data_IF_589797651063
#
_entry.id   IF_589797651063
#
_cell.length_a   1.000
_cell.length_b   1.000
_cell.length_c   1.000
_cell.angle_alpha   90.00
_cell.angle_beta   90.00
_cell.angle_gamma   90.00
#
_symmetry.space_group_name_H-M   'P 1'
#
loop_
_entity.id
_entity.type
_entity.pdbx_description
1 polymer ?
#
# COMPACT_ATOMS: atom_id res chain seq x y z
N UNK A 1 19.81 32.59 0.15
CA UNK A 1 18.23 31.84 -0.09
C UNK A 1 17.67 32.37 -1.20
N UNK A 2 18.24 33.21 -2.17
CA UNK A 2 17.82 33.48 -3.51
C UNK A 2 18.19 32.12 -4.22
N UNK A 3 19.71 32.49 -4.70
CA UNK A 3 20.05 31.03 -5.43
C UNK A 3 19.59 29.81 -5.44
N UNK A 4 19.23 29.16 -3.83
CA UNK A 4 18.41 28.02 -3.96
C UNK A 4 17.21 28.12 -4.25
N UNK A 5 16.57 29.04 -4.44
CA UNK A 5 15.18 29.12 -4.93
C UNK A 5 15.02 29.01 -5.92
N UNK A 6 16.32 30.47 -6.61
CA UNK A 6 15.85 30.38 -8.10
C UNK A 6 16.91 28.91 -9.09
N UNK A 7 17.21 28.28 -7.88
CA UNK A 7 17.47 26.76 -8.45
C UNK A 7 16.50 25.98 -8.48
N UNK A 8 15.74 25.75 -7.12
CA UNK A 8 14.48 25.36 -7.54
C UNK A 8 13.55 25.37 -8.26
N UNK A 9 13.53 26.62 -9.01
CA UNK A 9 12.34 27.12 -9.77
C UNK A 9 12.92 26.81 -10.76
N UNK A 10 14.14 26.76 -11.62
CA UNK A 10 14.78 26.63 -12.57
C UNK A 10 14.92 25.00 -12.84
N UNK A 11 15.04 23.97 -12.08
CA UNK A 11 14.51 22.60 -12.47
C UNK A 11 13.49 21.95 -12.25
N UNK A 12 12.64 22.62 -11.73
CA UNK A 12 11.22 22.72 -11.65
C UNK A 12 11.54 21.11 -10.11
N UNK A 13 11.93 21.38 -9.39
CA UNK A 13 12.23 19.87 -8.63
C UNK A 13 11.34 20.11 -7.20
N UNK A 14 10.82 21.18 -7.04
CA UNK A 14 9.73 21.09 -6.38
C UNK A 14 8.45 20.73 -6.74
N UNK A 15 8.22 20.59 -7.58
CA UNK A 15 6.48 19.20 -8.42
C UNK A 15 7.07 18.13 -8.42
N UNK A 16 8.23 17.76 -8.58
CA UNK A 16 9.08 16.17 -8.31
C UNK A 16 8.87 15.84 -6.68
N UNK A 17 9.13 16.66 -5.91
CA UNK A 17 8.96 16.42 -4.75
C UNK A 17 7.91 16.15 -3.88
N UNK A 18 6.82 16.66 -4.42
CA UNK A 18 5.79 17.12 -3.95
C UNK A 18 5.21 15.70 -4.21
N UNK A 19 5.47 15.04 -5.49
CA UNK A 19 4.92 13.97 -5.97
C UNK A 19 5.41 12.59 -5.30
N UNK A 20 6.32 12.77 -5.50
CA UNK A 20 6.94 11.77 -4.82
C UNK A 20 6.83 11.08 -3.16
N UNK A 21 6.58 12.45 -2.53
CA UNK A 21 6.29 12.14 -1.03
C UNK A 21 4.95 11.83 -0.89
N UNK A 22 3.97 12.63 -1.60
CA UNK A 22 2.86 11.95 -1.83
C UNK A 22 1.96 10.99 -2.54
N UNK A 23 3.20 10.09 -3.13
CA UNK A 23 3.35 8.50 -3.67
C UNK A 23 3.36 8.15 -2.41
N UNK A 24 4.47 8.33 -1.74
CA UNK A 24 5.17 7.69 -0.46
C UNK A 24 3.95 7.45 0.37
N UNK A 25 3.18 9.04 0.71
CA UNK A 25 1.86 8.51 1.95
C UNK A 25 1.09 7.93 1.35
N UNK A 26 0.43 7.76 -0.26
CA UNK A 26 0.00 7.23 -0.36
C UNK A 26 -0.32 6.08 -0.87
N UNK A 27 0.88 5.11 -1.01
CA UNK A 27 1.28 4.09 -0.78
C UNK A 27 1.42 3.42 0.63
N UNK A 28 1.88 4.04 2.04
CA UNK A 28 1.41 3.28 3.31
C UNK A 28 0.18 3.92 3.47
N UNK A 29 -0.50 4.49 3.03
CA UNK A 29 -2.70 4.74 3.46
C UNK A 29 -2.54 3.50 2.77
N UNK A 30 -2.87 2.77 1.68
CA UNK A 30 -3.05 1.52 0.62
C UNK A 30 -2.67 0.74 1.65
N UNK A 31 -1.25 0.41 2.43
CA UNK A 31 -0.68 -1.17 2.51
C UNK A 31 -1.54 -1.02 4.13
N UNK A 32 -1.69 0.20 5.06
CA UNK A 32 -2.68 0.14 5.93
C UNK A 32 -4.04 -0.17 6.06
N UNK A 33 -4.68 0.10 4.54
CA UNK A 33 -6.05 -0.31 4.28
C UNK A 33 -6.09 -2.31 4.07
N UNK A 34 -4.67 -2.38 3.53
CA UNK A 34 -4.76 -3.99 3.37
C UNK A 34 -4.73 -4.86 4.63
N UNK A 35 -3.39 -4.28 5.73
CA UNK A 35 -3.01 -4.62 6.34
C UNK A 35 -3.78 -4.78 7.90
N UNK A 36 -4.31 -3.51 8.39
CA UNK A 36 -5.40 -3.37 9.02
C UNK A 36 -6.81 -3.44 9.14
N UNK A 37 -7.23 -3.57 7.61
CA UNK A 37 -8.51 -3.48 7.31
C UNK A 37 -8.77 -4.95 7.04
N UNK A 38 -8.39 -5.19 5.68
CA UNK A 38 -8.37 -6.57 4.67
C UNK A 38 -7.73 -7.82 5.37
N UNK A 39 -6.46 -7.65 6.45
CA UNK A 39 -6.22 -8.80 6.59
C UNK A 39 -7.20 -9.39 7.86
N UNK A 40 -7.34 -8.54 8.83
CA UNK A 40 -7.83 -9.12 9.85
C UNK A 40 -9.50 -9.78 9.58
N UNK A 41 -9.96 -9.17 8.58
CA UNK A 41 -11.66 -9.61 7.79
C UNK A 41 -10.95 -10.90 7.32
N UNK A 42 -10.00 -11.61 6.79
CA UNK A 42 -9.59 -12.68 6.04
C UNK A 42 -9.43 -14.14 7.21
N UNK A 43 -8.72 -13.10 8.52
CA UNK A 43 -8.30 -13.72 9.33
C UNK A 43 -9.44 -14.45 10.63
N UNK A 44 -11.08 -13.05 10.37
CA UNK A 44 -11.89 -13.45 11.11
C UNK A 44 -12.95 -14.72 10.06
N UNK A 45 -12.71 -14.72 8.87
CA UNK A 45 -12.51 -15.77 7.72
C UNK A 45 -12.41 -17.08 8.21
N UNK A 46 -11.14 -17.31 8.99
CA UNK A 46 -10.91 -18.35 9.35
C UNK A 46 -11.24 -18.72 10.74
N UNK A 47 -11.41 -20.09 10.99
CA UNK A 47 -11.69 -20.50 12.16
C UNK A 47 -10.87 -19.87 13.54
N UNK A 48 -11.76 -19.49 14.82
CA UNK A 48 -11.46 -19.03 16.13
C UNK A 48 -10.55 -19.77 16.22
N UNK A 49 -9.18 -18.81 16.77
CA UNK A 49 -7.71 -19.55 16.91
C UNK A 49 -6.81 -20.05 15.94
N UNK A 50 -7.08 -19.78 14.72
CA UNK A 50 -6.35 -20.24 14.08
C UNK A 50 -5.14 -19.13 13.04
N UNK A 51 -4.00 -19.25 13.88
CA UNK A 51 -3.13 -17.38 13.11
C UNK A 51 -2.59 -18.55 12.13
N UNK A 52 -3.10 -18.59 11.10
CA UNK A 52 -2.65 -19.53 9.61
C UNK A 52 -1.28 -18.50 9.14
N UNK A 53 -1.18 -17.40 9.38
CA UNK A 53 0.56 -16.78 9.63
C UNK A 53 2.02 -17.47 10.63
N UNK A 54 1.66 -17.93 11.18
CA UNK A 54 2.62 -18.82 12.24
C UNK A 54 2.74 -20.31 11.82
N UNK A 55 1.89 -20.78 10.91
CA UNK A 55 2.75 -22.03 10.04
C UNK A 55 3.99 -22.10 9.72
N UNK A 56 4.48 -23.13 10.10
CA UNK A 56 6.32 -23.22 10.12
C UNK A 56 6.51 -24.33 9.28
N UNK A 57 7.34 -24.28 8.93
CA UNK A 57 8.28 -26.13 8.33
C UNK A 57 9.67 -26.07 8.39
N UNK A 58 9.76 -26.60 9.80
CA UNK A 58 11.09 -26.16 10.09
C UNK A 58 11.43 -24.77 10.39
N UNK A 59 12.65 -24.51 9.51
CA UNK A 59 13.24 -22.96 9.93
C UNK A 59 12.56 -22.05 8.97
N UNK A 60 11.78 -22.62 7.75
CA UNK A 60 10.81 -21.82 6.74
C UNK A 60 9.35 -21.42 7.17
N UNK A 61 9.17 -19.74 8.06
CA UNK A 61 8.38 -19.42 8.05
C UNK A 61 6.97 -19.57 6.29
N UNK A 62 6.50 -20.52 5.97
CA UNK A 62 5.53 -20.70 5.27
C UNK A 62 4.11 -19.61 5.32
N UNK A 63 3.82 -19.34 6.79
CA UNK A 63 2.30 -18.68 7.03
C UNK A 63 2.51 -18.05 6.44
N UNK A 64 3.99 -16.62 7.11
CA UNK A 64 4.38 -15.03 6.67
C UNK A 64 4.77 -15.01 5.52
N UNK A 65 5.30 -15.81 4.38
CA UNK A 65 5.41 -15.08 3.15
C UNK A 65 3.94 -15.94 2.44
N UNK A 66 3.12 -17.06 3.12
CA UNK A 66 2.08 -16.95 2.07
C UNK A 66 1.00 -15.84 2.45
N UNK A 67 1.27 -14.90 3.60
CA UNK A 67 0.65 -13.48 4.43
C UNK A 67 1.26 -12.66 3.43
N UNK A 68 2.52 -11.82 3.25
CA UNK A 68 2.87 -11.48 2.67
C UNK A 68 2.53 -10.97 0.83
N UNK A 69 2.33 -12.46 0.22
CA UNK A 69 1.85 -13.33 -1.30
C UNK A 69 0.45 -12.49 -1.26
N UNK A 70 -0.28 -12.83 -0.30
CA UNK A 70 -2.04 -12.57 -0.24
C UNK A 70 -2.17 -10.58 -0.48
N UNK A 71 -1.01 -10.29 0.99
CA UNK A 71 -0.59 -8.86 1.11
C UNK A 71 -0.68 -8.01 -0.53
N UNK A 72 0.31 -8.63 -1.28
CA UNK A 72 0.85 -7.82 -2.30
C UNK A 72 -0.55 -7.48 -3.40
N UNK A 73 -0.84 -9.43 -3.60
CA UNK A 73 -2.72 -9.18 -3.97
C UNK A 73 -3.73 -8.38 -4.15
N UNK A 74 -3.74 -8.07 -2.69
CA UNK A 74 -4.88 -7.06 -1.99
C UNK A 74 -4.42 -5.95 -2.33
N UNK A 75 -3.05 -5.29 -2.33
CA UNK A 75 -2.47 -3.73 -2.58
C UNK A 75 -2.95 -4.05 -3.86
N UNK A 76 -2.80 -4.92 -4.73
CA UNK A 76 -2.45 -4.62 -6.68
C UNK A 76 -4.29 -4.61 -6.38
N UNK A 77 -5.24 -5.00 -5.93
CA UNK A 77 -6.69 -5.11 -5.98
C UNK A 77 -7.11 -3.69 -5.55
N UNK A 78 -6.60 -3.32 -4.41
CA UNK A 78 -7.54 -2.15 -3.58
C UNK A 78 -6.61 -0.41 -4.53
N UNK A 79 -5.80 -0.73 -5.02
CA UNK A 79 -4.84 0.01 -6.01
C UNK A 79 -5.77 0.30 -7.45
N UNK A 80 -6.34 -1.23 -7.57
CA UNK A 80 -7.21 -0.70 -9.13
C UNK A 80 -8.52 -0.20 -8.52
N UNK A 81 -9.09 -1.16 -7.48
CA UNK A 81 -10.25 -0.04 -7.23
C UNK A 81 -10.50 1.02 -6.74
N UNK A 82 -9.40 1.79 -6.09
CA UNK A 82 -9.18 3.17 -6.10
C UNK A 82 -9.48 4.25 -7.48
N UNK A 83 -7.97 3.64 -7.98
CA UNK A 83 -8.13 4.28 -9.55
C UNK A 83 -9.37 4.17 -10.58
N UNK A 84 -10.16 3.37 -10.47
CA UNK A 84 -11.43 2.75 -11.14
C UNK A 84 -12.38 3.60 -10.77
N UNK A 85 -12.57 3.71 -9.25
CA UNK A 85 -13.17 4.59 -8.65
C UNK A 85 -12.99 6.14 -8.98
N UNK A 86 -11.78 6.58 -8.91
CA UNK A 86 -10.89 8.20 -9.09
C UNK A 86 -11.48 7.89 -10.60
N UNK A 87 -11.53 7.64 -11.64
CA UNK A 87 -12.31 7.39 -12.61
C UNK A 87 -13.47 7.88 -13.39
N UNK A 88 -14.44 6.65 -12.55
CA UNK A 88 -16.18 7.20 -12.27
C UNK A 88 -16.17 8.28 -11.48
N UNK A 89 -15.74 8.81 -10.54
CA UNK A 89 -16.40 9.89 -10.44
C UNK A 89 -15.62 10.96 -10.53
N UNK A 90 -14.90 10.98 -11.83
CA UNK A 90 -14.54 12.31 -13.20
C UNK A 90 -15.50 11.59 -14.28
N UNK A 91 -16.64 11.63 -13.95
CA UNK A 91 -17.96 11.07 -14.71
C UNK A 91 -18.39 11.93 -14.05
N UNK A 92 -18.53 13.51 -15.17
CA UNK A 92 -19.16 15.32 -14.81
C UNK A 92 -18.60 16.01 -14.04
#
# INVERSE_FOLDING_TARGET
MGQFRDFLSQYKVMGMAVAFILGLYLGTLVQAMVSDLLMPIIQYATPPGVVWQDVSFGPFLVGQFLGALITFLLVVVVIFVIVKVSEKAKVK
#
